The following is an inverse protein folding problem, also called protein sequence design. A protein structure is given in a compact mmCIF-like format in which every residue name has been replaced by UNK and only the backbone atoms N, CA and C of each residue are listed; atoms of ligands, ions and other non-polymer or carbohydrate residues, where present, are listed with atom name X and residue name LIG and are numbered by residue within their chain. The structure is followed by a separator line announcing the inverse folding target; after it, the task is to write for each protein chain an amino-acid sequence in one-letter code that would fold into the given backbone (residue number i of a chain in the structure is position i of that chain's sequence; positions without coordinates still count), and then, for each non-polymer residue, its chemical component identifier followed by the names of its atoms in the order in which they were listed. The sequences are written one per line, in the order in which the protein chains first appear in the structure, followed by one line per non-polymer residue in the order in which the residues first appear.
data_IF_324964030445
#
_entry.id   IF_324964030445
#
_cell.length_a   1.000
_cell.length_b   1.000
_cell.length_c   1.000
_cell.angle_alpha   90.00
_cell.angle_beta   90.00
_cell.angle_gamma   90.00
#
_symmetry.space_group_name_H-M   'P 1'
#
loop_
_entity.id
_entity.type
_entity.pdbx_description
1 polymer ?
#
# COMPACT_ATOMS: atom_id res chain seq x y z
N UNK A 1 -14.58 -19.14 40.00
CA UNK A 1 -13.86 -19.65 39.56
C UNK A 1 -12.70 -19.31 39.31
N UNK A 2 -11.20 -19.88 39.43
CA UNK A 2 -10.01 -19.83 38.84
C UNK A 2 -10.05 -19.30 37.21
N UNK A 3 -10.45 -20.18 36.80
CA UNK A 3 -10.73 -20.25 35.16
C UNK A 3 -11.21 -19.11 34.59
N UNK A 4 -12.54 -18.23 35.29
CA UNK A 4 -13.17 -17.35 35.16
C UNK A 4 -12.15 -15.96 35.03
N UNK A 5 -11.58 -16.17 36.40
CA UNK A 5 -10.37 -15.10 36.83
C UNK A 5 -9.13 -15.03 35.42
N UNK A 6 -8.61 -16.15 35.16
CA UNK A 6 -7.76 -16.10 34.33
C UNK A 6 -8.02 -15.61 32.82
N UNK A 7 -9.82 -15.84 32.35
CA UNK A 7 -10.02 -15.77 31.31
C UNK A 7 -10.23 -13.50 31.12
N UNK A 8 -10.79 -13.31 32.29
CA UNK A 8 -10.76 -11.90 32.37
C UNK A 8 -9.17 -11.00 32.58
N UNK A 9 -8.42 -11.54 32.88
CA UNK A 9 -6.90 -11.06 32.70
C UNK A 9 -6.41 -11.33 31.59
N UNK A 10 -6.98 -12.16 30.58
CA UNK A 10 -6.23 -12.34 29.18
C UNK A 10 -7.45 -11.01 28.59
N UNK A 11 -8.87 -10.89 28.94
CA UNK A 11 -9.41 -10.09 28.21
C UNK A 11 -8.89 -8.95 28.43
N UNK A 12 -8.56 -8.65 29.77
CA UNK A 12 -7.98 -6.81 30.13
C UNK A 12 -6.39 -6.68 29.63
N UNK A 13 -5.79 -7.70 29.52
CA UNK A 13 -4.22 -7.58 28.58
C UNK A 13 -4.30 -7.59 27.40
N UNK A 14 -5.55 -7.76 26.68
CA UNK A 14 -5.49 -7.43 25.21
C UNK A 14 -6.19 -6.09 25.17
N UNK A 15 -7.41 -5.96 26.15
CA UNK A 15 -7.69 -4.47 25.72
C UNK A 15 -6.90 -3.48 26.11
N UNK A 16 -6.22 -3.51 26.62
CA UNK A 16 -4.78 -2.27 27.46
C UNK A 16 -3.91 -2.48 26.65
N UNK A 17 -3.17 -4.20 26.20
CA UNK A 17 -2.30 -4.10 25.05
C UNK A 17 -2.46 -3.61 23.74
N UNK A 18 -3.52 -3.99 23.13
CA UNK A 18 -3.44 -3.54 21.49
C UNK A 18 -3.71 -1.66 21.68
N UNK A 19 -4.36 -1.01 22.88
CA UNK A 19 -4.47 0.28 22.40
C UNK A 19 -2.92 0.81 23.07
N UNK A 20 -2.08 0.78 23.74
CA UNK A 20 -0.42 0.80 24.14
C UNK A 20 0.22 0.66 22.79
N UNK A 21 0.27 -0.84 22.36
CA UNK A 21 0.72 -0.74 20.99
C UNK A 21 0.53 -0.40 19.45
N UNK A 22 -0.99 0.40 19.46
CA UNK A 22 -1.17 1.16 18.27
C UNK A 22 -0.80 2.95 18.47
N UNK A 23 -0.77 3.25 19.88
CA UNK A 23 0.09 4.40 20.39
C UNK A 23 1.22 4.25 20.04
N UNK A 24 2.31 3.36 20.74
CA UNK A 24 3.08 3.04 20.42
C UNK A 24 3.85 2.97 18.31
N UNK A 25 3.13 2.83 17.80
CA UNK A 25 3.38 2.65 16.36
C UNK A 25 3.35 4.15 15.91
N UNK A 26 1.91 4.72 16.10
CA UNK A 26 1.54 6.17 15.81
C UNK A 26 2.97 7.24 16.09
N UNK A 27 3.32 6.98 17.15
CA UNK A 27 4.62 7.78 17.68
C UNK A 27 5.77 7.44 16.78
N UNK A 28 5.86 6.14 16.36
CA UNK A 28 7.12 5.84 15.50
C UNK A 28 6.76 6.40 14.14
N UNK A 29 6.12 6.04 13.35
CA UNK A 29 5.66 6.85 12.09
C UNK A 29 5.53 7.99 11.51
N UNK A 30 5.66 9.02 10.45
CA UNK A 30 5.27 10.20 10.34
C UNK A 30 3.50 9.96 9.73
N UNK A 31 2.95 10.94 10.12
CA UNK A 31 1.46 10.92 10.13
C UNK A 31 1.08 11.40 8.56
N UNK A 32 1.65 9.93 8.04
CA UNK A 32 0.96 10.49 6.41
C UNK A 32 0.04 9.49 5.74
N UNK A 33 -0.59 9.66 4.64
CA UNK A 33 -1.20 8.31 4.37
C UNK A 33 -1.20 7.80 3.12
N UNK A 34 -0.42 8.34 2.32
CA UNK A 34 -0.08 8.43 0.72
C UNK A 34 1.38 8.38 0.47
N UNK A 35 1.97 7.28 0.22
CA UNK A 35 3.08 6.50 -0.17
C UNK A 35 3.55 5.81 -1.72
N UNK A 36 4.61 6.59 -2.53
CA UNK A 36 4.80 5.93 -3.10
C UNK A 36 6.27 6.07 -3.75
N UNK A 37 6.58 5.11 -4.39
CA UNK A 37 8.20 5.18 -5.49
C UNK A 37 8.76 5.74 -5.97
N UNK A 38 7.42 6.32 -6.74
CA UNK A 38 8.18 7.75 -7.82
C UNK A 38 7.60 9.09 -6.92
N UNK A 39 8.45 9.79 -5.88
CA UNK A 39 7.92 11.36 -5.42
C UNK A 39 7.71 12.62 -6.50
N UNK A 40 8.50 11.87 -7.37
CA UNK A 40 8.47 13.31 -8.60
C UNK A 40 7.78 13.55 -9.34
N UNK A 41 7.46 12.09 -9.95
CA UNK A 41 6.24 12.13 -10.98
C UNK A 41 5.35 10.57 -10.58
N UNK A 42 4.25 10.53 -9.33
CA UNK A 42 3.61 9.83 -8.83
C UNK A 42 2.82 8.90 -10.07
N UNK A 43 2.77 7.76 -9.82
CA UNK A 43 1.44 7.18 -10.36
C UNK A 43 0.21 7.11 -10.08
N UNK A 44 -0.82 7.40 -11.27
CA UNK A 44 -1.84 8.54 -10.99
C UNK A 44 -3.06 7.72 -10.77
N UNK A 45 -3.93 7.94 -10.15
CA UNK A 45 -5.19 6.66 -10.41
C UNK A 45 -6.50 7.18 -11.06
N UNK A 46 -6.63 6.73 -11.62
CA UNK A 46 -7.35 6.61 -13.14
C UNK A 46 -9.13 6.30 -12.47
N UNK A 47 -8.32 4.66 -12.77
CA UNK A 47 -10.14 3.81 -12.69
C UNK A 47 -10.21 3.78 -11.33
N UNK A 48 -9.67 4.12 -10.60
CA UNK A 48 -10.17 4.16 -8.86
C UNK A 48 -11.05 5.45 -8.33
N UNK A 49 -10.98 6.53 -9.02
CA UNK A 49 -10.82 7.92 -9.37
C UNK A 49 -12.68 8.26 -8.86
N UNK A 50 -13.57 7.29 -10.00
CA UNK A 50 -14.98 7.62 -9.42
C UNK A 50 -14.87 6.67 -7.73
N UNK A 51 -14.67 5.90 -7.81
CA UNK A 51 -14.77 4.67 -6.34
C UNK A 51 -14.42 5.88 -5.39
N UNK A 52 -13.50 6.65 -5.51
CA UNK A 52 -12.89 7.70 -3.98
C UNK A 52 -13.95 8.96 -3.87
N UNK A 53 -15.01 9.25 -5.20
CA UNK A 53 -15.90 10.15 -4.19
C UNK A 53 -16.57 10.41 -3.21
N UNK A 54 -16.74 11.35 -2.52
CA UNK A 54 -16.79 11.63 -1.07
C UNK A 54 -15.84 10.79 -0.45
N UNK A 55 -15.16 10.43 -0.92
CA UNK A 55 -13.79 10.03 0.56
C UNK A 55 -12.75 11.56 1.09
N UNK A 56 -12.55 11.21 2.33
CA UNK A 56 -12.21 12.42 2.75
C UNK A 56 -10.82 12.50 2.71
N UNK A 57 -10.45 11.63 2.32
CA UNK A 57 -8.89 12.03 1.30
C UNK A 57 -8.59 12.01 -0.06
N UNK A 58 -8.07 12.99 -0.62
CA UNK A 58 -8.41 13.68 -2.10
C UNK A 58 -7.53 12.36 -2.57
N UNK A 59 -7.71 12.66 -3.72
CA UNK A 59 -6.67 11.63 -5.02
C UNK A 59 -5.58 12.19 -5.24
N UNK A 60 -5.52 13.29 -5.34
CA UNK A 60 -4.17 14.06 -5.42
C UNK A 60 -3.23 13.99 -4.64
N UNK A 61 -2.12 13.37 -5.25
CA UNK A 61 -0.51 13.66 -4.60
C UNK A 61 -0.08 14.82 -4.19
N UNK A 62 0.20 15.32 -2.21
CA UNK A 62 0.21 16.06 -1.69
C UNK A 62 1.43 16.91 -2.01
N UNK A 63 2.49 16.25 -2.29
CA UNK A 63 3.67 16.48 -2.18
C UNK A 63 4.68 17.00 -0.88
N UNK A 64 4.87 17.86 -1.45
CA UNK A 64 5.75 19.06 -0.39
C UNK A 64 6.47 18.36 0.61
N UNK A 65 5.38 18.88 2.09
CA UNK A 65 5.68 18.28 3.59
C UNK A 65 5.66 16.61 3.52
N UNK A 66 4.67 16.02 3.22
CA UNK A 66 4.22 14.45 2.99
C UNK A 66 5.56 13.67 1.88
N UNK A 67 5.94 14.80 1.16
CA UNK A 67 7.30 13.42 0.21
C UNK A 67 8.47 13.58 1.21
N UNK A 68 8.26 14.56 2.12
CA UNK A 68 9.99 15.18 3.14
C UNK A 68 9.75 13.99 4.09
N UNK A 69 8.88 14.04 4.80
CA UNK A 69 8.61 12.43 5.74
C UNK A 69 8.62 11.54 5.14
N UNK A 70 8.14 11.22 3.89
CA UNK A 70 8.08 9.85 3.40
C UNK A 70 9.49 9.24 3.22
N UNK A 71 10.31 10.32 2.48
CA UNK A 71 12.04 10.56 2.47
C UNK A 71 12.74 10.22 3.86
N UNK A 72 11.86 10.84 4.52
CA UNK A 72 12.78 10.85 6.19
C UNK A 72 12.76 8.99 6.56
N UNK A 73 11.31 8.61 6.49
CA UNK A 73 10.94 7.12 7.55
C UNK A 73 11.32 6.53 6.53
N UNK A 74 11.34 6.39 5.10
CA UNK A 74 11.23 5.13 4.19
C UNK A 74 12.20 5.34 3.04
N UNK A 75 13.04 5.54 3.00
CA UNK A 75 13.95 5.87 2.05
C UNK A 75 14.56 4.62 1.16
N UNK A 76 13.97 3.62 1.63
CA UNK A 76 14.27 1.84 0.93
C UNK A 76 13.31 1.94 -0.04
N UNK A 77 11.84 2.89 0.46
CA UNK A 77 10.43 2.93 -0.87
C UNK A 77 11.06 4.12 -2.17
N UNK A 78 11.47 3.76 -3.37
CA UNK A 78 11.65 3.73 -4.61
C UNK A 78 11.75 3.30 -5.82
N UNK A 79 10.98 3.84 -7.32
CA UNK A 79 11.42 2.68 -8.19
C UNK A 79 12.46 1.93 -8.21
N UNK A 80 11.85 0.19 -9.01
CA UNK A 80 12.47 -0.71 -8.48
C UNK A 80 12.53 -1.10 -10.49
N UNK A 81 13.79 -1.48 -10.79
CA UNK A 81 14.06 -2.23 -12.00
C UNK A 81 14.33 -3.49 -12.11
N UNK A 82 13.55 -4.17 -12.89
CA UNK A 82 13.73 -5.94 -13.16
C UNK A 82 13.68 -5.92 -14.14
N UNK A 83 14.57 -6.89 -14.20
CA UNK A 83 15.39 -7.36 -15.55
C UNK A 83 14.08 -7.93 -16.49
N UNK A 84 13.26 -7.89 -16.83
CA UNK A 84 12.18 -8.54 -17.54
C UNK A 84 11.68 -7.74 -18.09
N UNK A 85 10.90 -8.32 -19.39
CA UNK A 85 9.96 -7.50 -20.40
C UNK A 85 8.77 -7.26 -19.67
N UNK A 86 8.06 -5.68 -19.86
CA UNK A 86 6.76 -5.29 -19.28
C UNK A 86 5.73 -6.31 -19.31
N UNK A 87 5.77 -7.14 -20.42
CA UNK A 87 4.30 -7.98 -20.30
C UNK A 87 4.67 -8.84 -19.43
N UNK A 88 5.96 -9.58 -19.40
CA UNK A 88 6.23 -10.38 -17.71
C UNK A 88 5.82 -9.82 -16.89
N UNK A 89 6.46 -8.57 -16.04
CA UNK A 89 6.25 -7.74 -14.87
C UNK A 89 4.61 -8.00 -14.98
N UNK A 90 3.71 -7.00 -15.95
CA UNK A 90 2.14 -7.23 -15.72
C UNK A 90 1.69 -8.20 -15.99
N UNK A 91 1.92 -9.47 -16.14
CA UNK A 91 1.01 -10.51 -15.85
C UNK A 91 1.46 -10.93 -14.31
N UNK A 92 3.08 -11.13 -14.21
CA UNK A 92 3.40 -11.47 -12.47
C UNK A 92 2.51 -10.45 -11.92
N UNK A 93 2.59 -8.74 -11.89
CA UNK A 93 1.91 -7.85 -11.30
C UNK A 93 0.37 -8.32 -10.66
N UNK A 94 -0.40 -8.75 -12.07
CA UNK A 94 -1.45 -9.24 -11.82
C UNK A 94 -1.82 -10.43 -10.76
N UNK A 95 -1.06 -11.44 -10.83
CA UNK A 95 -0.98 -12.73 -10.44
C UNK A 95 -0.48 -12.31 -8.43
N UNK A 96 0.12 -10.98 -8.24
CA UNK A 96 0.73 -10.49 -7.09
C UNK A 96 -0.55 -9.72 -6.54
N UNK A 97 -1.57 -9.21 -7.05
CA UNK A 97 -2.55 -8.37 -6.74
C UNK A 97 -3.78 -9.63 -6.27
N UNK A 98 -3.82 -10.91 -7.16
CA UNK A 98 -4.37 -11.94 -6.89
C UNK A 98 -4.55 -12.38 -5.44
N UNK A 99 -2.99 -12.73 -5.36
CA UNK A 99 -2.22 -13.18 -4.02
C UNK A 99 -2.51 -12.75 -2.99
N UNK A 100 -2.38 -11.54 -3.09
CA UNK A 100 -2.31 -10.42 -1.87
C UNK A 100 -4.17 -10.72 -1.72
N UNK A 101 -5.22 -10.81 -2.01
CA UNK A 101 -6.35 -10.49 -1.80
C UNK A 101 -7.13 -9.37 -2.47
N UNK A 102 -6.14 -8.38 -3.41
CA UNK A 102 -6.55 -7.37 -3.39
C UNK A 102 -7.89 -6.96 -4.71
N UNK A 103 -8.93 -6.61 -4.18
CA UNK A 103 -9.83 -5.93 -5.55
C UNK A 103 -9.59 -4.96 -6.54
N UNK A 104 -9.42 -6.13 -8.00
CA UNK A 104 -9.03 -5.37 -9.10
C UNK A 104 -9.87 -4.17 -9.17
N UNK A 105 -9.73 -3.07 -9.89
CA UNK A 105 -10.07 -2.38 -10.72
C UNK A 105 -9.54 -2.04 -12.19
N UNK A 106 -11.05 -2.93 -13.08
CA UNK A 106 -10.28 -3.03 -14.04
C UNK A 106 -10.66 -1.91 -15.88
N UNK A 107 -11.60 -1.50 -15.60
CA UNK A 107 -12.36 -0.20 -16.54
C UNK A 107 -11.30 0.82 -15.97
N UNK A 108 -11.27 1.37 -17.35
CA UNK A 108 -10.46 2.70 -17.41
C UNK A 108 -9.28 3.13 -16.47
N UNK A 109 -8.42 1.88 -16.60
CA UNK A 109 -6.95 1.64 -16.35
C UNK A 109 -6.28 2.73 -17.26
N UNK A 110 -5.41 3.18 -17.73
CA UNK A 110 -4.09 3.46 -18.29
C UNK A 110 -3.68 2.24 -18.39
N UNK A 111 -3.26 2.41 -20.11
CA UNK A 111 -1.58 1.42 -20.91
C UNK A 111 -0.93 0.89 -19.40
N UNK A 112 -0.77 -0.29 -19.29
CA UNK A 112 0.93 -0.45 -18.29
C UNK A 112 0.42 -0.14 -17.09
N UNK A 113 -0.96 -0.04 -16.44
CA UNK A 113 -1.25 0.59 -15.54
C UNK A 113 -2.13 -0.62 -14.45
N UNK A 114 -2.04 -0.71 -13.41
CA UNK A 114 -2.73 -1.68 -12.82
C UNK A 114 -3.02 -1.13 -11.35
N UNK A 115 -4.88 -0.72 -11.09
CA UNK A 115 -5.11 -0.55 -9.60
C UNK A 115 -6.22 -1.38 -9.44
N UNK A 116 -6.06 -1.07 -7.96
CA UNK A 116 -6.77 -2.00 -7.35
C UNK A 116 -6.97 -1.58 -5.39
N UNK A 117 -7.89 -1.83 -4.89
CA UNK A 117 -8.46 -1.45 -3.52
C UNK A 117 -8.01 -2.66 -2.53
N UNK A 118 -7.25 -2.46 -1.33
CA UNK A 118 -7.36 -3.10 -0.24
C UNK A 118 -8.13 -3.08 0.72
N UNK A 119 -8.49 -3.95 1.35
CA UNK A 119 -9.71 -3.27 2.46
C UNK A 119 -8.99 -4.32 3.50
N UNK A 120 -9.23 -3.10 4.94
CA UNK A 120 -8.65 -3.82 5.83
C UNK A 120 -9.67 -4.91 6.64
N UNK A 121 -9.37 -5.64 7.40
CA UNK A 121 -10.31 -7.32 7.70
C UNK A 121 -11.10 -6.44 8.63
N UNK A 122 -10.82 -6.09 9.54
CA UNK A 122 -11.16 -5.71 10.96
C UNK A 122 -12.60 -4.11 11.00
N UNK A 123 -11.73 -2.98 10.58
CA UNK A 123 -12.52 -1.81 10.18
C UNK A 123 -13.05 -1.37 8.83
N UNK A 124 -13.12 -2.43 7.49
CA UNK A 124 -12.95 -2.29 6.31
C UNK A 124 -12.74 -0.81 5.60
N UNK A 125 -11.53 -0.48 6.15
CA UNK A 125 -10.98 0.55 5.64
C UNK A 125 -10.47 0.44 4.24
N UNK A 126 -10.56 1.30 3.59
CA UNK A 126 -10.22 1.14 1.79
C UNK A 126 -8.96 1.85 1.97
N UNK A 127 -7.89 1.53 1.13
CA UNK A 127 -6.72 1.97 0.28
C UNK A 127 -6.13 1.25 -0.72
N UNK A 128 -6.41 2.73 -1.42
CA UNK A 128 -6.54 1.94 -3.01
C UNK A 128 -4.69 2.14 -3.30
N UNK A 129 -3.93 1.61 -4.58
CA UNK A 129 -2.63 1.34 -5.03
C UNK A 129 -2.79 1.52 -6.81
N UNK A 130 -2.04 2.32 -7.00
CA UNK A 130 -2.07 2.39 -8.49
C UNK A 130 -0.57 1.29 -8.62
N UNK A 131 -0.33 1.17 -9.78
CA UNK A 131 1.24 0.05 -10.11
C UNK A 131 1.30 0.66 -11.68
N UNK A 132 2.52 0.77 -11.89
CA UNK A 132 2.90 1.83 -13.14
C UNK A 132 3.69 0.72 -13.35
N UNK A 133 3.85 0.25 -14.89
CA UNK A 133 5.23 -0.57 -15.52
C UNK A 133 5.81 0.61 -16.67
N UNK A 134 6.88 0.77 -16.57
CA UNK A 134 7.37 1.85 -18.00
C UNK A 134 8.43 0.52 -18.10
N UNK A 135 8.28 0.11 -19.22
CA UNK A 135 9.16 -0.53 -20.46
C UNK A 135 10.62 0.28 -20.49
N UNK A 136 11.84 -0.13 -20.15
CA UNK A 136 12.85 0.25 -20.49
C UNK A 136 14.16 -0.64 -21.25
N UNK A 137 13.70 -0.94 -22.56
CA UNK A 137 14.53 -2.21 -23.60
C UNK A 137 13.97 -3.10 -23.35
N UNK A 138 14.57 -3.83 -22.76
CA UNK A 138 14.14 -5.53 -21.98
C UNK A 138 14.09 -5.47 -20.71
N UNK A 139 14.41 -4.58 -19.96
CA UNK A 139 13.71 -4.52 -18.61
C UNK A 139 12.13 -3.50 -18.20
N UNK A 140 12.02 -3.54 -16.83
CA UNK A 140 10.65 -2.76 -16.55
C UNK A 140 11.37 -2.03 -15.07
N UNK A 141 10.91 -0.54 -15.09
CA UNK A 141 10.90 0.10 -14.03
C UNK A 141 9.19 -0.10 -13.60
N UNK A 142 9.49 -0.44 -12.26
CA UNK A 142 7.99 -0.24 -11.19
C UNK A 142 8.01 0.45 -10.28
N UNK A 143 6.65 1.35 -10.47
CA UNK A 143 6.50 1.81 -9.47
C UNK A 143 5.09 2.10 -9.31
N UNK A 144 4.61 2.12 -7.68
CA UNK A 144 3.81 1.88 -7.11
C UNK A 144 3.64 2.67 -6.23
N UNK A 145 2.07 3.72 -6.02
CA UNK A 145 1.59 3.96 -4.90
C UNK A 145 0.54 3.67 -4.05
N UNK A 146 0.07 3.62 -3.06
CA UNK A 146 -0.73 3.57 -2.08
C UNK A 146 -1.30 4.00 -0.99
N UNK A 147 -2.42 4.81 -1.12
CA UNK A 147 -3.43 5.94 -0.67
C UNK A 147 -4.43 5.06 -0.17
N UNK A 148 -4.35 5.44 1.29
CA UNK A 148 -5.77 5.50 1.97
C UNK A 148 -6.85 6.43 1.62
N UNK A 149 -8.52 6.52 2.00
CA UNK A 149 -9.27 7.16 1.07
C UNK A 149 -9.92 7.49 2.51
N UNK A 150 -9.32 7.06 3.72
CA UNK A 150 -9.15 7.90 5.51
C UNK A 150 -8.44 8.24 6.29
N UNK A 151 -8.48 8.46 7.08
CA UNK A 151 -7.57 9.14 8.17
C UNK A 151 -6.44 9.81 7.93
N UNK A 152 -5.68 10.99 9.05
CA UNK A 152 -4.38 11.49 8.57
C UNK A 152 -3.06 10.94 8.66
N UNK A 153 -3.23 9.24 8.95
CA UNK A 153 -2.14 8.33 9.39
C UNK A 153 -2.74 7.51 9.32
N UNK A 154 -1.78 6.43 8.20
CA UNK A 154 -1.76 5.05 7.79
C UNK A 154 -1.74 4.29 8.74
N UNK A 155 -0.45 4.75 9.92
CA UNK A 155 -0.03 3.78 10.93
C UNK A 155 1.76 3.26 10.04
N UNK A 156 1.83 3.08 8.88
CA UNK A 156 3.10 2.97 8.13
C UNK A 156 2.40 1.85 7.08
N UNK A 157 1.14 1.31 7.18
CA UNK A 157 0.14 0.37 5.97
C UNK A 157 0.54 0.72 5.26
N UNK A 158 0.43 1.92 4.09
CA UNK A 158 0.82 2.35 2.65
C UNK A 158 2.03 1.74 2.73
N UNK A 159 3.10 1.85 3.33
CA UNK A 159 4.81 1.79 3.21
C UNK A 159 4.70 -0.10 2.82
N UNK A 160 4.02 -0.85 4.06
CA UNK A 160 4.25 -1.95 4.51
C UNK A 160 3.35 -2.69 3.25
N UNK A 161 2.13 -2.17 2.60
CA UNK A 161 1.89 -2.54 1.62
C UNK A 161 2.51 -2.60 -0.03
N UNK A 162 2.87 -1.96 -0.09
CA UNK A 162 4.17 -1.12 -1.07
C UNK A 162 5.48 -2.58 -1.23
N UNK A 163 5.74 -2.13 0.13
CA UNK A 163 6.78 -3.39 0.26
C UNK A 163 6.47 -4.85 0.40
N UNK A 164 5.02 -5.51 0.88
CA UNK A 164 4.49 -6.58 0.79
C UNK A 164 4.15 -6.91 -0.93
N UNK A 165 3.58 -5.73 -1.82
CA UNK A 165 3.68 -5.94 -2.94
C UNK A 165 5.03 -6.55 -3.59
N UNK A 166 5.81 -5.57 -3.82
CA UNK A 166 7.41 -5.91 -4.64
C UNK A 166 7.80 -7.31 -4.38
N UNK A 167 7.82 -7.55 -2.99
CA UNK A 167 7.92 -8.96 -2.34
C UNK A 167 6.96 -9.89 -3.16
N UNK A 168 6.06 -10.01 -3.15
CA UNK A 168 5.00 -10.75 -4.28
C UNK A 168 5.27 -10.95 -5.68
N UNK A 169 5.74 -9.35 -6.08
CA UNK A 169 5.72 -9.58 -7.44
C UNK A 169 7.35 -10.17 -7.88
N UNK A 170 8.37 -10.23 -6.97
CA UNK A 170 9.59 -11.03 -7.14
C UNK A 170 8.97 -12.59 -6.96
N UNK A 171 8.60 -13.28 -6.22
CA UNK A 171 8.05 -14.49 -5.98
C UNK A 171 7.18 -14.59 -6.75
N UNK A 172 5.99 -13.85 -7.60
CA UNK A 172 5.74 -14.53 -9.04
C UNK A 172 6.96 -14.36 -10.54
N UNK A 173 7.84 -13.58 -9.72
CA UNK A 173 8.87 -13.59 -11.83
C UNK A 173 10.04 -14.58 -11.01
N UNK A 174 10.03 -15.54 -10.03
CA UNK A 174 10.63 -16.67 -9.14
C UNK A 174 11.94 -16.30 -9.06
N UNK A 175 12.03 -15.20 -8.40
CA UNK A 175 12.75 -14.38 -7.55
C UNK A 175 12.89 -15.40 -5.75
N UNK A 176 13.69 -15.86 -5.67
CA UNK A 176 14.11 -16.90 -4.07
C UNK A 176 14.63 -16.32 -3.16
#
# INVERSE_FOLDING_TARGET
SWGSTFICAILALVAVGMPVSMMSKASAVPPIHDITTDVTNPPEFVAIAPLREGAPNSIAYEGGEVTKQQLEAYPEIKTQLLPQPANEVFIAAEKAIEALGWERVNEGALPNTLEATDTTAWFGFKDDVVIRLTAKSDDTLVDIRSKSRVGKSDLGKNAERIETFMAELRNQLGYH
#
